data_IF_624831037041
#
_entry.id   IF_624831037041
#
_cell.length_a   1.000
_cell.length_b   1.000
_cell.length_c   1.000
_cell.angle_alpha   90.00
_cell.angle_beta   90.00
_cell.angle_gamma   90.00
#
_symmetry.space_group_name_H-M   'P 1'
#
loop_
_entity.id
_entity.type
_entity.pdbx_description
1 polymer ?
#
# COMPACT_ATOMS: atom_id res chain seq x y z
N UNK A 1 -10.67 -0.10 7.96
CA UNK A 1 -11.95 -0.39 7.72
C UNK A 1 -12.31 -2.10 8.17
N UNK A 2 -13.59 -2.09 8.75
CA UNK A 2 -13.55 -3.76 9.18
C UNK A 2 -14.37 -4.33 8.02
N UNK A 3 -14.63 -5.88 8.65
CA UNK A 3 -15.44 -6.04 7.35
C UNK A 3 -17.09 -6.31 7.12
N UNK A 4 -17.35 -5.35 8.25
CA UNK A 4 -18.52 -4.90 8.16
C UNK A 4 -18.85 -3.75 7.83
N UNK A 5 -18.18 -2.23 7.73
CA UNK A 5 -18.10 -1.96 7.09
C UNK A 5 -17.95 -2.03 5.65
N UNK A 6 -16.91 -2.45 5.38
CA UNK A 6 -16.73 -3.21 3.65
C UNK A 6 -17.86 -3.63 3.42
N UNK A 7 -18.37 -4.66 3.65
CA UNK A 7 -19.66 -5.12 3.07
C UNK A 7 -20.77 -4.12 3.14
N UNK A 8 -21.25 -3.24 4.07
CA UNK A 8 -22.22 -2.11 3.77
C UNK A 8 -21.86 -1.08 2.46
N UNK A 9 -20.83 -0.94 2.42
CA UNK A 9 -19.96 0.14 1.30
C UNK A 9 -20.28 -0.88 0.04
N UNK A 10 -19.91 -1.92 0.12
CA UNK A 10 -19.88 -2.57 -1.07
C UNK A 10 -21.92 -2.80 -1.53
N UNK A 11 -22.55 -3.53 -0.69
CA UNK A 11 -24.33 -3.20 -0.84
C UNK A 11 -24.94 -1.84 -1.39
N UNK A 12 -24.24 -0.83 -0.57
CA UNK A 12 -24.55 0.33 -1.02
C UNK A 12 -24.20 0.92 -2.25
N UNK A 13 -22.48 0.50 -3.08
CA UNK A 13 -22.67 1.06 -4.36
C UNK A 13 -22.68 -0.34 -5.52
N UNK A 14 -22.46 -1.10 -4.80
CA UNK A 14 -22.62 -2.58 -6.43
C UNK A 14 -24.09 -1.94 -6.76
N UNK A 15 -24.30 -2.90 -8.29
CA UNK A 15 -25.38 -2.74 -8.72
C UNK A 15 -26.50 -4.26 -8.12
N UNK A 16 -27.68 -4.13 -8.23
CA UNK A 16 -28.63 -5.47 -7.63
C UNK A 16 -27.89 -6.72 -7.76
N UNK A 17 -27.40 -6.49 -9.38
CA UNK A 17 -27.32 -7.80 -9.85
C UNK A 17 -26.08 -8.87 -9.78
N UNK A 18 -25.02 -7.30 -9.74
CA UNK A 18 -23.40 -7.77 -9.19
C UNK A 18 -23.50 -8.85 -8.10
N UNK A 19 -24.24 -7.89 -7.01
CA UNK A 19 -24.61 -8.22 -5.41
C UNK A 19 -25.77 -9.80 -5.68
N UNK A 20 -26.14 -10.20 -6.19
CA UNK A 20 -26.63 -11.16 -6.34
C UNK A 20 -25.81 -12.50 -6.95
N UNK A 21 -25.31 -11.89 -7.91
CA UNK A 21 -24.27 -12.62 -8.56
C UNK A 21 -22.89 -13.20 -7.47
N UNK A 22 -22.50 -11.87 -6.83
CA UNK A 22 -21.85 -12.42 -5.84
C UNK A 22 -21.92 -13.30 -4.54
N UNK A 23 -23.43 -13.08 -4.38
CA UNK A 23 -23.82 -13.85 -3.29
C UNK A 23 -23.71 -15.33 -3.96
N UNK A 24 -24.19 -15.27 -4.88
CA UNK A 24 -24.03 -16.74 -5.35
C UNK A 24 -22.33 -17.44 -5.57
N UNK A 25 -21.67 -16.88 -6.10
CA UNK A 25 -20.61 -16.90 -5.97
C UNK A 25 -19.98 -17.59 -5.19
N UNK A 26 -20.41 -16.55 -4.05
CA UNK A 26 -20.04 -17.02 -2.39
C UNK A 26 -20.34 -18.46 -2.52
N UNK A 27 -21.26 -18.49 -1.95
CA UNK A 27 -21.88 -19.59 -1.88
C UNK A 27 -21.42 -21.16 -2.84
N UNK A 28 -21.44 -20.46 -3.80
CA UNK A 28 -20.42 -22.01 -4.44
C UNK A 28 -18.97 -22.19 -4.48
N UNK A 29 -18.53 -21.04 -3.93
CA UNK A 29 -17.15 -21.26 -3.56
C UNK A 29 -17.02 -21.54 -1.74
N UNK A 30 -17.88 -21.67 -1.26
CA UNK A 30 -17.85 -22.43 0.12
C UNK A 30 -18.30 -23.76 0.17
N UNK A 31 -19.29 -24.17 -1.06
CA UNK A 31 -19.78 -25.84 -1.32
C UNK A 31 -18.51 -26.44 -1.84
N UNK A 32 -17.59 -25.99 -2.69
CA UNK A 32 -16.91 -26.25 -4.13
C UNK A 32 -15.89 -25.24 -3.64
N UNK A 33 -14.23 -25.16 -2.94
CA UNK A 33 -12.90 -24.30 -2.76
C UNK A 33 -12.79 -24.00 -4.81
N UNK A 34 -13.02 -24.95 -5.20
CA UNK A 34 -12.17 -25.18 -6.87
C UNK A 34 -12.84 -24.14 -7.75
N UNK A 35 -14.17 -24.19 -7.39
CA UNK A 35 -14.68 -22.73 -8.29
C UNK A 35 -14.18 -21.47 -8.08
N UNK A 36 -13.70 -21.49 -6.76
CA UNK A 36 -13.04 -19.92 -6.82
C UNK A 36 -11.65 -19.45 -8.13
N UNK A 37 -11.41 -20.68 -8.59
CA UNK A 37 -10.65 -20.46 -9.76
C UNK A 37 -11.07 -19.97 -10.81
N UNK A 38 -12.10 -20.45 -11.21
CA UNK A 38 -13.42 -19.46 -12.13
C UNK A 38 -14.32 -18.18 -11.81
N UNK A 39 -14.59 -17.81 -10.57
CA UNK A 39 -15.25 -17.06 -10.27
C UNK A 39 -14.55 -15.49 -10.02
N UNK A 40 -13.40 -15.68 -9.09
CA UNK A 40 -12.77 -14.62 -8.79
C UNK A 40 -11.68 -13.83 -10.04
N UNK A 41 -11.46 -14.32 -11.48
CA UNK A 41 -11.38 -13.53 -12.35
C UNK A 41 -12.64 -12.89 -12.81
N UNK A 42 -13.89 -13.55 -12.97
CA UNK A 42 -15.10 -12.61 -12.94
C UNK A 42 -15.41 -11.90 -12.13
N UNK A 43 -14.92 -11.29 -11.09
CA UNK A 43 -15.78 -10.30 -10.55
C UNK A 43 -15.59 -9.22 -10.80
N UNK A 44 -14.65 -8.11 -11.00
CA UNK A 44 -14.78 -7.34 -12.20
C UNK A 44 -15.50 -7.07 -12.85
N UNK A 45 -16.23 -7.69 -14.06
CA UNK A 45 -17.11 -7.83 -15.05
C UNK A 45 -18.46 -7.83 -14.51
N UNK A 46 -18.83 -8.50 -13.22
CA UNK A 46 -19.83 -9.18 -12.75
C UNK A 46 -20.34 -7.95 -11.63
N UNK A 47 -19.06 -7.14 -10.86
CA UNK A 47 -19.74 -6.38 -9.72
C UNK A 47 -19.47 -4.63 -10.17
N UNK A 48 -18.19 -4.35 -11.01
CA UNK A 48 -17.80 -3.30 -11.28
C UNK A 48 -16.66 -3.01 -10.82
N UNK A 49 -16.04 -2.26 -11.15
CA UNK A 49 -14.50 -1.44 -11.18
C UNK A 49 -14.44 0.08 -10.56
N UNK A 50 -15.48 0.71 -10.33
CA UNK A 50 -15.49 2.25 -9.77
C UNK A 50 -15.08 1.78 -7.97
N UNK A 51 -14.65 3.25 -7.77
CA UNK A 51 -13.98 3.16 -6.35
C UNK A 51 -15.66 2.95 -5.61
N UNK A 52 -15.13 2.46 -4.60
CA UNK A 52 -15.87 1.94 -4.06
C UNK A 52 -16.80 3.25 -3.11
N UNK A 53 -15.73 3.89 -2.35
CA UNK A 53 -16.28 5.08 -1.99
C UNK A 53 -16.58 5.87 -2.95
N UNK A 54 -18.21 6.54 -3.45
CA UNK A 54 -18.22 7.78 -4.76
C UNK A 54 -17.75 8.88 -3.86
N UNK A 55 -17.04 9.58 -3.30
CA UNK A 55 -16.61 10.49 -3.54
C UNK A 55 -15.20 10.60 -3.39
N UNK A 56 -14.55 8.72 -3.60
CA UNK A 56 -12.86 8.53 -4.12
C UNK A 56 -12.44 9.48 -5.13
N UNK A 57 -11.42 9.98 -5.36
CA UNK A 57 -10.55 10.13 -6.65
C UNK A 57 -10.61 8.57 -7.28
N UNK A 58 -10.72 8.05 -8.37
CA UNK A 58 -10.60 7.05 -9.23
C UNK A 58 -9.11 7.05 -9.52
N UNK A 59 -8.32 8.05 -9.57
CA UNK A 59 -6.90 8.07 -9.68
C UNK A 59 -5.85 8.15 -7.99
N UNK A 60 -6.72 7.52 -7.09
CA UNK A 60 -6.29 7.44 -5.62
C UNK A 60 -6.22 5.75 -5.61
N UNK A 61 -4.46 5.25 -5.62
CA UNK A 61 -4.25 4.15 -5.69
C UNK A 61 -4.47 3.09 -4.42
N UNK A 62 -4.82 4.08 -2.87
CA UNK A 62 -5.28 3.72 -1.71
C UNK A 62 -6.70 3.49 -2.30
N UNK A 63 -7.82 4.17 -2.74
CA UNK A 63 -9.10 3.91 -2.65
C UNK A 63 -9.57 2.48 -2.71
N UNK A 64 -10.37 2.16 -2.14
CA UNK A 64 -10.95 0.62 -2.76
C UNK A 64 -11.91 0.55 -3.71
N UNK A 65 -11.92 -0.23 -4.51
CA UNK A 65 -12.59 -0.29 -5.35
C UNK A 65 -14.04 -1.51 -5.53
N UNK A 66 -15.01 -1.45 -5.80
CA UNK A 66 -16.18 -2.51 -5.70
C UNK A 66 -15.34 -4.08 -5.81
N UNK A 67 -14.63 -4.14 -6.59
CA UNK A 67 -14.11 -5.65 -7.07
C UNK A 67 -13.20 -5.97 -6.28
N UNK A 68 -12.31 -4.84 -5.36
CA UNK A 68 -11.44 -5.41 -4.23
C UNK A 68 -12.11 -5.79 -3.16
N UNK A 69 -13.37 -5.30 -2.58
CA UNK A 69 -14.21 -5.32 -2.02
C UNK A 69 -15.08 -7.03 -2.03
N UNK A 70 -15.20 -7.03 -2.75
CA UNK A 70 -15.97 -7.90 -3.71
C UNK A 70 -15.35 -9.71 -3.25
N UNK A 71 -13.61 -9.64 -4.20
CA UNK A 71 -13.06 -10.59 -4.20
C UNK A 71 -12.19 -10.78 -2.66
N UNK A 72 -12.30 -9.80 -1.83
CA UNK A 72 -12.07 -10.26 -0.08
C UNK A 72 -13.15 -11.35 0.21
N UNK A 73 -14.81 -10.98 -0.25
CA UNK A 73 -15.83 -11.78 0.23
C UNK A 73 -15.37 -12.90 -0.49
N UNK A 74 -15.09 -13.25 -1.34
CA UNK A 74 -14.69 -14.75 -2.30
C UNK A 74 -13.58 -15.29 -1.18
N UNK A 75 -12.62 -14.37 -0.96
CA UNK A 75 -11.47 -15.25 -0.25
C UNK A 75 -12.16 -15.58 1.15
N UNK A 76 -12.63 -15.20 1.22
CA UNK A 76 -13.24 -15.17 3.10
C UNK A 76 -14.89 -16.54 2.84
N UNK A 77 -14.83 -16.58 1.80
CA UNK A 77 -16.12 -17.72 1.91
C UNK A 77 -14.93 -18.80 1.76
N UNK A 78 -13.72 -19.20 0.91
CA UNK A 78 -12.93 -20.27 1.13
C UNK A 78 -12.79 -20.49 2.92
N UNK A 79 -13.28 -20.05 3.68
CA UNK A 79 -12.55 -20.40 5.29
C UNK A 79 -11.01 -20.98 5.13
N UNK A 80 -11.09 -22.22 6.06
CA UNK A 80 -9.97 -22.63 5.81
C UNK A 80 -8.89 -23.40 4.42
N UNK A 81 -9.69 -23.33 3.31
CA UNK A 81 -9.20 -23.54 2.18
C UNK A 81 -8.25 -22.41 1.48
N UNK A 82 -8.71 -21.12 1.88
CA UNK A 82 -8.03 -19.87 1.74
C UNK A 82 -6.65 -19.91 1.20
N UNK A 83 -5.60 -19.82 2.26
CA UNK A 83 -3.80 -20.58 1.89
C UNK A 83 -3.85 -21.27 0.67
N UNK A 84 -4.66 -22.64 0.16
CA UNK A 84 -3.90 -23.14 -0.49
C UNK A 84 -4.23 -22.73 -2.27
N UNK A 85 -5.27 -21.11 -1.94
CA UNK A 85 -5.56 -20.78 -3.35
C UNK A 85 -4.90 -19.85 -4.05
N UNK A 86 -4.54 -18.62 -2.61
CA UNK A 86 -3.90 -17.69 -2.86
C UNK A 86 -2.44 -17.72 -3.91
N UNK A 87 -1.55 -18.64 -3.66
CA UNK A 87 -0.20 -18.79 -4.48
C UNK A 87 -0.73 -18.84 -6.12
N UNK A 88 -1.69 -19.49 -6.05
CA UNK A 88 -2.01 -20.09 -8.12
C UNK A 88 -3.10 -18.33 -8.35
N UNK A 89 -3.67 -17.95 -7.82
CA UNK A 89 -4.72 -16.52 -7.91
C UNK A 89 -3.30 -16.04 -7.90
N UNK A 90 -3.00 -15.53 -7.27
CA UNK A 90 -2.10 -13.86 -6.99
C UNK A 90 -0.92 -14.41 -8.38
N UNK A 91 -0.27 -15.67 -8.77
CA UNK A 91 0.83 -15.68 -9.79
C UNK A 91 0.26 -15.86 -11.04
N UNK A 92 -1.07 -16.35 -11.56
CA UNK A 92 -1.80 -16.12 -12.78
C UNK A 92 -3.04 -14.98 -13.19
N UNK A 93 -2.80 -14.50 -11.99
CA UNK A 93 -3.88 -13.05 -11.69
C UNK A 93 -3.17 -11.92 -12.45
N UNK A 94 -4.19 -11.06 -12.70
CA UNK A 94 -3.90 -9.59 -13.14
C UNK A 94 -3.24 -8.41 -12.01
N UNK A 95 -3.07 -7.37 -12.47
CA UNK A 95 -2.68 -6.35 -11.33
C UNK A 95 -4.21 -6.26 -10.86
N UNK A 96 -5.25 -6.26 -10.95
CA UNK A 96 -6.50 -5.73 -9.98
C UNK A 96 -6.63 -6.86 -9.11
N UNK A 97 -6.46 -7.98 -9.58
CA UNK A 97 -6.82 -9.69 -9.25
C UNK A 97 -6.08 -9.42 -7.79
N UNK A 98 -4.72 -9.59 -7.76
CA UNK A 98 -3.34 -9.29 -7.45
C UNK A 98 -3.37 -8.28 -6.20
N UNK A 99 -3.97 -6.93 -6.38
CA UNK A 99 -4.54 -5.92 -5.78
C UNK A 99 -5.53 -6.30 -4.90
N UNK A 100 -6.57 -6.97 -5.29
CA UNK A 100 -7.72 -7.79 -4.51
C UNK A 100 -7.18 -8.84 -3.41
N UNK A 101 -6.25 -9.63 -3.92
CA UNK A 101 -5.61 -10.49 -2.58
C UNK A 101 -4.65 -9.51 -2.23
N UNK A 102 -3.52 -8.56 -2.02
CA UNK A 102 -3.14 -7.92 -1.07
C UNK A 102 -3.95 -7.30 0.09
N UNK A 103 -4.91 -6.66 -0.49
CA UNK A 103 -6.34 -5.91 0.33
C UNK A 103 -6.95 -6.78 1.19
N UNK A 104 -6.88 -8.06 0.40
CA UNK A 104 -7.97 -9.40 1.54
C UNK A 104 -7.06 -10.12 3.25
N UNK A 105 -5.90 -9.64 2.99
CA UNK A 105 -4.91 -10.18 3.46
C UNK A 105 -5.18 -9.71 5.19
N UNK A 106 -5.45 -9.07 5.21
CA UNK A 106 -5.80 -8.38 6.69
C UNK A 106 -7.40 -9.42 7.37
N UNK A 107 -8.10 -9.62 6.31
CA UNK A 107 -9.15 -10.13 6.76
C UNK A 107 -9.49 -12.00 6.99
N UNK A 108 -8.27 -12.53 6.46
CA UNK A 108 -7.60 -14.20 5.90
C UNK A 108 -7.03 -14.15 7.81
N UNK A 109 -7.56 -15.42 8.47
CA UNK A 109 -6.77 -16.18 9.42
C UNK A 109 -5.20 -17.00 8.56
N UNK A 110 -4.39 -16.03 8.35
CA UNK A 110 -2.97 -17.27 7.88
C UNK A 110 -1.67 -16.70 8.74
N UNK A 111 -2.13 -15.63 9.63
CA UNK A 111 -0.39 -15.10 10.45
C UNK A 111 0.29 -14.53 9.20
N UNK A 112 1.79 -14.95 9.44
CA UNK A 112 2.42 -14.20 8.47
C UNK A 112 2.74 -15.65 7.44
N UNK A 113 1.53 -16.39 6.60
CA UNK A 113 1.67 -17.30 6.06
C UNK A 113 1.73 -16.68 4.28
N UNK A 114 0.97 -15.82 4.16
CA UNK A 114 1.04 -14.91 3.13
C UNK A 114 2.05 -13.91 2.90
N UNK A 115 3.26 -13.76 3.78
CA UNK A 115 3.98 -12.82 3.15
C UNK A 115 4.79 -12.41 2.31
N UNK A 116 4.85 -14.08 1.90
CA UNK A 116 5.50 -14.21 0.36
C UNK A 116 4.75 -13.22 -0.69
N UNK A 117 3.58 -13.15 -0.73
CA UNK A 117 2.88 -12.60 -1.57
C UNK A 117 2.85 -10.59 -1.55
N UNK A 118 3.02 -10.05 -0.01
CA UNK A 118 3.45 -8.86 0.39
C UNK A 118 4.85 -8.66 -0.23
N UNK A 119 6.20 -9.69 -0.05
CA UNK A 119 7.23 -9.43 -0.17
C UNK A 119 7.41 -9.25 -2.07
N UNK A 120 6.71 -10.05 -2.49
CA UNK A 120 6.57 -10.07 -3.87
C UNK A 120 5.78 -8.81 -4.76
N UNK A 121 5.02 -8.36 -3.85
CA UNK A 121 3.79 -7.03 -4.23
C UNK A 121 5.37 -5.75 -4.35
N UNK A 122 5.55 -5.64 -3.35
CA UNK A 122 6.82 -4.59 -2.95
C UNK A 122 7.63 -4.79 -3.58
N UNK A 123 8.24 -5.93 -3.98
CA UNK A 123 9.39 -5.87 -5.65
C UNK A 123 8.97 -5.43 -6.82
N UNK A 124 7.37 -5.48 -7.12
CA UNK A 124 7.38 -4.58 -8.24
C UNK A 124 7.28 -3.30 -8.40
N UNK A 125 7.32 -2.88 -9.89
CA UNK A 125 7.32 -1.09 -9.63
C UNK A 125 5.70 -0.92 -10.36
N UNK A 126 5.04 -1.46 -9.53
CA UNK A 126 3.29 -1.30 -9.31
C UNK A 126 2.97 -0.68 -8.27
N UNK A 127 2.70 0.66 -8.44
CA UNK A 127 2.24 1.34 -7.25
C UNK A 127 0.92 0.83 -6.73
N UNK A 128 0.17 0.47 -7.46
CA UNK A 128 -1.03 0.15 -6.87
C UNK A 128 -0.82 -1.09 -6.29
N UNK A 129 -0.10 -1.93 -6.32
CA UNK A 129 0.41 -3.05 -5.81
C UNK A 129 1.09 -2.79 -4.57
N UNK A 130 2.04 -2.03 -4.74
CA UNK A 130 3.16 -1.59 -3.07
C UNK A 130 2.03 -0.81 -2.35
N UNK A 131 1.31 0.09 -2.51
CA UNK A 131 0.24 0.55 -2.28
C UNK A 131 -0.61 -0.31 -1.52
N UNK A 132 -1.35 -1.59 -1.94
CA UNK A 132 -2.54 -2.53 -1.32
C UNK A 132 -1.40 -3.54 -0.67
N UNK A 133 0.08 -4.12 -0.65
CA UNK A 133 0.33 -5.00 -0.18
C UNK A 133 0.82 -3.86 1.34
N UNK A 134 1.06 -2.52 1.15
CA UNK A 134 1.87 -1.92 2.21
C UNK A 134 0.06 -1.76 3.33
N UNK A 135 -0.70 -2.48 3.26
CA UNK A 135 -1.27 -2.02 4.57
C UNK A 135 -1.83 -2.99 5.95
N UNK A 136 -2.55 -2.81 6.83
CA UNK A 136 -2.41 -3.79 7.83
C UNK A 136 -1.48 -5.10 8.63
N UNK A 137 -2.31 -5.85 7.24
CA UNK A 137 -1.10 -7.35 7.29
C UNK A 137 0.07 -7.24 7.28
N UNK A 138 0.28 -5.94 6.55
CA UNK A 138 2.23 -6.22 6.11
C UNK A 138 2.58 -5.16 7.25
N UNK A 139 2.43 -4.22 8.02
CA UNK A 139 2.56 -3.18 9.43
C UNK A 139 2.62 -4.22 10.33
N UNK A 140 1.51 -5.31 10.65
CA UNK A 140 1.37 -6.76 11.48
C UNK A 140 2.73 -7.61 10.92
N UNK A 141 3.05 -8.19 9.96
CA UNK A 141 4.08 -9.13 9.95
C UNK A 141 5.63 -8.80 9.71
N UNK A 142 5.25 -7.45 8.77
CA UNK A 142 7.11 -7.50 8.15
C UNK A 142 7.34 -7.06 8.91
N UNK A 143 8.91 -7.12 9.42
CA UNK A 143 10.08 -7.24 10.44
C UNK A 143 10.34 -5.89 10.36
N UNK A 144 10.63 -5.31 11.27
CA UNK A 144 10.96 -3.60 11.30
C UNK A 144 12.15 -3.18 10.20
N UNK A 145 12.86 -4.22 9.79
CA UNK A 145 13.87 -3.64 8.30
C UNK A 145 13.41 -4.06 7.20
N UNK A 146 12.78 -4.77 7.00
CA UNK A 146 11.56 -5.44 5.92
C UNK A 146 10.46 -3.90 5.00
N UNK A 147 9.93 -3.18 7.08
CA UNK A 147 8.85 -2.13 6.94
C UNK A 147 10.01 -0.77 6.58
N UNK A 148 11.07 -0.75 6.78
CA UNK A 148 11.53 0.39 6.51
C UNK A 148 12.21 0.83 5.40
N UNK A 149 12.75 -0.57 4.81
CA UNK A 149 12.80 -1.08 3.21
C UNK A 149 12.17 -0.24 2.29
N UNK A 150 10.34 -1.04 2.53
CA UNK A 150 9.78 -0.98 1.64
C UNK A 150 8.97 0.82 1.94
N UNK A 151 9.34 1.36 3.18
CA UNK A 151 8.84 2.86 2.89
C UNK A 151 9.78 3.44 2.22
N UNK A 152 10.78 3.37 2.26
CA UNK A 152 12.03 3.87 1.36
C UNK A 152 11.71 3.59 -0.21
N UNK A 153 11.62 2.08 -0.34
CA UNK A 153 11.14 2.28 -2.00
C UNK A 153 10.14 2.89 -2.33
N UNK A 154 8.62 3.10 -1.36
CA UNK A 154 7.41 3.66 -1.78
C UNK A 154 7.99 5.67 -2.46
N UNK A 155 9.01 6.11 -1.47
CA UNK A 155 9.38 7.35 -2.14
C UNK A 155 10.37 7.46 -3.32
N UNK A 156 10.85 6.22 -3.51
CA UNK A 156 11.98 5.94 -4.91
C UNK A 156 10.89 6.32 -6.29
N UNK A 157 9.91 5.26 -5.68
CA UNK A 157 9.12 5.16 -6.72
C UNK A 157 7.91 5.79 -7.01
N UNK A 158 7.76 6.57 -6.44
CA UNK A 158 6.74 7.71 -6.27
C UNK A 158 5.26 7.43 -5.22
N UNK A 159 5.24 6.18 -4.45
CA UNK A 159 4.05 5.92 -3.50
C UNK A 159 4.03 6.66 -3.06
N UNK A 160 2.77 7.81 -2.61
CA UNK A 160 2.81 8.52 -1.24
C UNK A 160 2.81 7.31 0.29
N UNK A 161 3.58 8.19 1.17
CA UNK A 161 3.86 7.50 2.30
C UNK A 161 2.90 7.70 3.34
N UNK A 162 2.38 8.74 3.35
CA UNK A 162 0.89 9.50 4.55
C UNK A 162 0.19 8.61 4.43
N UNK A 163 -0.33 7.94 3.47
CA UNK A 163 -1.61 7.21 3.58
C UNK A 163 -1.37 5.88 4.01
N UNK A 164 0.38 5.37 4.11
CA UNK A 164 0.25 4.00 4.43
C UNK A 164 0.43 3.39 6.05
N UNK A 165 -0.31 2.43 6.24
CA UNK A 165 -0.39 2.04 7.09
C UNK A 165 0.84 1.64 8.38
N UNK A 166 0.62 2.63 9.85
CA UNK A 166 1.48 2.48 10.38
C UNK A 166 2.82 3.55 10.59
N UNK A 167 2.57 4.31 9.32
CA UNK A 167 3.15 5.71 9.04
C UNK A 167 2.52 6.76 9.92
N UNK A 168 3.26 7.72 11.18
CA UNK A 168 5.07 7.05 11.25
C UNK A 168 5.23 6.28 12.57
N UNK A 169 4.34 5.86 12.76
CA UNK A 169 4.62 5.16 14.09
C UNK A 169 5.49 3.65 13.99
N UNK A 170 5.19 3.35 13.22
CA UNK A 170 6.19 1.12 12.46
C UNK A 170 7.50 1.99 12.05
N UNK A 171 7.55 3.13 11.71
CA UNK A 171 8.81 3.06 10.90
C UNK A 171 9.98 3.36 12.54
N UNK A 172 11.10 3.05 11.82
CA UNK A 172 12.35 3.19 13.10
C UNK A 172 13.19 3.92 13.09
N UNK A 173 13.87 4.22 13.72
CA UNK A 173 15.04 5.17 13.67
C UNK A 173 15.87 4.97 12.19
N UNK A 174 16.01 3.66 12.55
CA UNK A 174 17.18 3.40 10.93
C UNK A 174 16.51 3.35 9.90
N UNK A 175 15.40 3.85 9.72
CA UNK A 175 14.55 3.47 8.60
C UNK A 175 14.06 5.37 8.29
N UNK A 176 14.02 6.16 9.31
CA UNK A 176 14.27 7.67 9.96
C UNK A 176 15.88 8.15 9.22
N UNK A 177 17.18 7.58 9.40
CA UNK A 177 17.70 7.92 8.80
C UNK A 177 17.91 7.48 7.30
N UNK A 178 17.76 6.36 7.26
CA UNK A 178 17.52 6.16 5.54
C UNK A 178 17.12 7.10 4.68
N UNK A 179 15.85 7.34 5.33
CA UNK A 179 15.12 8.24 4.45
C UNK A 179 16.27 9.57 4.25
N UNK A 180 16.66 10.18 5.39
CA UNK A 180 16.83 11.66 5.40
C UNK A 180 18.17 11.22 4.89
N UNK A 181 18.84 10.23 4.26
CA UNK A 181 20.27 9.41 3.58
C UNK A 181 19.27 10.05 1.86
N UNK A 182 18.82 9.19 1.82
CA UNK A 182 17.76 9.73 0.67
C UNK A 182 17.74 11.14 0.10
N UNK A 183 16.94 11.75 0.78
CA UNK A 183 16.71 13.12 0.50
C UNK A 183 18.24 14.35 0.57
N UNK A 184 19.08 13.86 0.90
CA UNK A 184 20.50 14.27 0.96
C UNK A 184 20.88 14.03 -0.33
N UNK A 185 20.50 12.38 -0.63
CA UNK A 185 21.11 12.03 -2.37
C UNK A 185 20.17 13.37 -3.13
N UNK A 186 19.00 13.05 -2.79
CA UNK A 186 18.04 13.76 -4.18
C UNK A 186 18.70 15.51 -3.86
N UNK A 187 18.59 15.88 -2.68
CA UNK A 187 19.77 17.63 -2.95
C UNK A 187 20.96 17.32 -3.81
N UNK A 188 21.82 16.61 -3.27
CA UNK A 188 23.07 16.29 -3.66
C UNK A 188 22.31 16.54 -5.54
N UNK A 189 22.03 15.40 -5.92
CA UNK A 189 21.68 15.81 -7.28
C UNK A 189 20.49 16.84 -8.12
N UNK A 190 20.71 18.14 -7.00
CA UNK A 190 19.48 19.17 -7.76
C UNK A 190 18.13 18.77 -7.84
N UNK A 191 17.43 17.66 -7.42
CA UNK A 191 16.68 17.02 -7.06
C UNK A 191 15.52 17.04 -6.29
N UNK A 192 14.11 17.38 -6.57
CA UNK A 192 12.83 17.62 -5.05
C UNK A 192 13.30 16.12 -4.58
N UNK A 193 12.26 16.17 -3.61
CA UNK A 193 12.00 14.59 -2.59
C UNK A 193 10.39 15.28 -2.18
N UNK A 194 9.75 14.13 -2.14
CA UNK A 194 8.45 14.84 -1.44
C UNK A 194 8.21 15.19 -0.25
N UNK A 195 7.22 16.24 0.03
CA UNK A 195 7.55 17.06 1.89
C UNK A 195 6.96 15.92 2.81
N UNK A 196 6.65 14.77 2.02
CA UNK A 196 6.01 13.87 3.90
C UNK A 196 7.10 12.92 3.89
N UNK A 197 7.99 12.76 3.78
CA UNK A 197 9.14 12.44 3.63
C UNK A 197 9.66 12.75 5.29
N UNK A 198 9.31 14.24 5.67
CA UNK A 198 9.69 14.42 6.90
C UNK A 198 8.98 14.43 8.18
N UNK A 199 7.54 14.04 7.43
CA UNK A 199 6.89 13.21 8.77
C UNK A 199 7.69 11.56 9.80
N UNK A 200 8.24 10.91 9.01
CA UNK A 200 9.12 10.11 9.20
C UNK A 200 10.80 10.27 9.43
N UNK A 201 11.18 11.57 9.12
CA UNK A 201 12.31 12.10 9.96
C UNK A 201 12.01 12.55 10.79
N UNK A 202 11.60 13.65 11.25
CA UNK A 202 11.62 14.74 12.42
C UNK A 202 10.90 13.75 13.65
N UNK A 203 10.45 11.99 13.49
CA UNK A 203 10.13 11.77 14.61
C UNK A 203 11.64 11.11 15.18
N UNK A 204 12.29 10.60 14.16
CA UNK A 204 13.50 10.64 14.61
C UNK A 204 14.45 11.15 14.09
N UNK A 205 15.22 12.58 14.05
CA UNK A 205 15.71 13.00 13.56
C UNK A 205 17.55 12.66 13.61
N UNK A 206 17.84 12.33 12.68
CA UNK A 206 19.79 12.30 12.72
C UNK A 206 20.31 13.14 12.04
N UNK A 207 20.96 13.35 13.47
CA UNK A 207 21.74 15.29 13.07
C UNK A 207 22.92 15.07 12.05
N UNK A 208 23.57 14.07 11.60
CA UNK A 208 24.38 13.72 10.34
C UNK A 208 23.83 13.88 9.12
N UNK A 209 22.57 13.59 8.75
CA UNK A 209 22.24 13.77 7.97
C UNK A 209 21.36 14.74 7.46
N UNK A 210 20.89 15.30 8.66
CA UNK A 210 20.04 16.43 8.23
C UNK A 210 21.21 17.81 8.30
N UNK A 211 22.36 17.62 8.70
CA UNK A 211 23.66 18.42 8.43
C UNK A 211 23.91 18.45 7.09
N UNK A 212 24.58 17.15 6.61
CA UNK A 212 24.50 16.76 5.18
C UNK A 212 23.42 17.28 4.60
N UNK A 213 22.10 17.19 4.36
CA UNK A 213 21.23 18.26 4.05
C UNK A 213 21.11 19.95 3.86
N UNK A 214 21.80 20.22 5.23
CA UNK A 214 22.02 21.99 5.11
C UNK A 214 22.73 22.31 4.54
N UNK A 215 24.00 21.61 4.85
CA UNK A 215 25.06 21.81 4.10
C UNK A 215 25.56 22.08 2.52
N UNK A 216 24.27 21.77 1.79
CA UNK A 216 24.01 21.46 0.28
C UNK A 216 23.46 23.18 0.22
N UNK A 217 22.87 23.49 1.41
CA UNK A 217 22.82 25.41 1.20
C UNK A 217 23.72 26.55 0.62
N UNK A 218 25.12 26.05 1.31
CA UNK A 218 26.44 26.67 0.85
C UNK A 218 26.71 26.09 -0.23
N UNK A 219 26.43 25.05 -1.43
CA UNK A 219 26.82 24.46 -2.20
C UNK A 219 27.16 25.30 -3.40
N UNK A 220 28.48 25.08 -4.09
CA UNK A 220 28.81 25.81 -5.41
C UNK A 220 27.82 26.00 -6.51
N UNK A 221 27.24 24.69 -6.80
CA UNK A 221 26.14 24.42 -7.52
C UNK A 221 24.69 25.21 -6.61
N UNK A 222 24.05 26.01 -8.13
CA UNK A 222 22.87 26.75 -7.72
C UNK A 222 21.58 25.75 -7.55
N UNK A 223 21.70 24.51 -8.35
CA UNK A 223 20.77 23.62 -8.16
C UNK A 223 20.50 22.28 -7.17
N UNK A 224 22.38 22.66 -6.18
CA UNK A 224 21.70 21.88 -5.17
C UNK A 224 21.30 22.74 -3.77
N UNK A 225 21.38 23.86 -3.81
CA UNK A 225 21.73 24.81 -2.55
C UNK A 225 19.40 24.80 -2.77
N UNK A 226 19.09 25.46 -4.35
CA UNK A 226 17.72 25.74 -3.99
C UNK A 226 16.98 24.28 -4.04
N UNK A 227 17.39 23.09 -4.12
CA UNK A 227 16.63 21.88 -3.77
C UNK A 227 16.73 21.71 -2.50
N UNK A 228 18.20 22.21 -1.68
CA UNK A 228 18.13 21.75 -0.01
C UNK A 228 17.27 23.42 0.44
N UNK A 229 17.00 24.18 0.07
CA UNK A 229 16.36 25.22 0.06
C UNK A 229 14.70 24.39 0.33
N UNK A 230 14.56 23.82 -0.90
CA UNK A 230 12.61 23.42 -0.89
C UNK A 230 12.93 22.13 -0.09
N UNK A 231 13.62 21.47 -0.08
CA UNK A 231 13.28 20.14 0.95
C UNK A 231 13.48 20.51 2.32
N UNK A 232 14.62 21.54 3.03
CA UNK A 232 14.15 22.04 4.48
C UNK A 232 13.19 22.91 4.44
N UNK A 233 12.30 23.47 3.81
CA UNK A 233 10.95 24.50 3.61
C UNK A 233 10.01 23.44 3.98
N UNK A 234 10.49 22.07 4.18
CA UNK A 234 9.03 21.01 4.37
C UNK A 234 8.92 20.78 6.03
N UNK A 235 10.13 21.14 6.43
CA UNK A 235 10.55 20.04 7.90
C UNK A 235 9.61 21.17 9.03
N UNK A 236 8.93 20.05 9.91
CA UNK A 236 8.42 20.84 11.09
C UNK A 236 9.85 20.56 12.13
N UNK A 237 10.28 21.81 12.20
CA UNK A 237 11.17 22.17 13.19
C UNK A 237 11.96 22.95 12.50
N UNK A 238 12.26 24.56 13.27
CA UNK A 238 12.81 25.28 13.25
C UNK A 238 12.72 26.39 12.21
N UNK A 239 11.48 27.50 12.34
CA UNK A 239 11.31 28.42 12.20
C UNK A 239 11.15 28.98 13.48
N UNK A 240 12.36 29.18 14.30
CA UNK A 240 12.64 29.68 15.55
C UNK A 240 13.74 31.02 15.73
#
# INVERSE_FOLDING_TARGET
MTLAELSAALEARAKPEGLTWLREASASVAADPTAIRTRFPMVGRKVGREPLDAGADASDIFAWTIDDAARTLLLLALGDAAEGELAELYRFGDAAERRGILRALEFLDLGDRALYLTDDAIRTNDTRLIAAALGPYATEHLSDAQYDQAVLKCVFVGVPITPLDGIPERVTPDGARMLAAFVHERVAAGRDVPAEVWIVIDKYPHADEIAAIEAELESEFDDRRAAAERALSHRTGERA
#
